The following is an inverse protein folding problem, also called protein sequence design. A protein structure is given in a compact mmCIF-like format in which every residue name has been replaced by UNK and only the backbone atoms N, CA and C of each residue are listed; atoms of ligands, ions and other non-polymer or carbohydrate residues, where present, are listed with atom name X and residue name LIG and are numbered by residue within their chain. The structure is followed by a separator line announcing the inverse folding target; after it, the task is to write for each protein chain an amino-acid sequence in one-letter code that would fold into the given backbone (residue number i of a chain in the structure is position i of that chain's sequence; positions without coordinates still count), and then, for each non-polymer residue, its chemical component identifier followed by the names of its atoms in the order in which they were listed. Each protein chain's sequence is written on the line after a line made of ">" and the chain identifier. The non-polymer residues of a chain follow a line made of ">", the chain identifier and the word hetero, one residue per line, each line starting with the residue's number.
data_IF_746600316726
#
_entry.id   IF_746600316726
#
_cell.length_a   1.000
_cell.length_b   1.000
_cell.length_c   1.000
_cell.angle_alpha   90.00
_cell.angle_beta   90.00
_cell.angle_gamma   90.00
#
_symmetry.space_group_name_H-M   'P 1'
#
loop_
_entity.id
_entity.type
_entity.pdbx_description
1 polymer ?
#
# COMPACT_ATOMS: atom_id res chain seq x y z
N UNK A 1 19.37 -17.73 9.65
CA UNK A 1 19.22 -17.30 8.75
C UNK A 1 17.69 -16.40 8.53
N UNK A 2 17.93 -14.94 8.13
CA UNK A 2 17.28 -14.05 8.34
C UNK A 2 15.35 -14.07 7.49
N UNK A 3 14.63 -14.44 8.24
CA UNK A 3 13.98 -14.70 7.76
C UNK A 3 13.22 -12.92 7.11
N UNK A 4 13.35 -12.63 5.80
CA UNK A 4 13.14 -12.49 4.75
C UNK A 4 11.80 -11.80 5.07
N UNK A 5 11.25 -10.66 6.16
CA UNK A 5 9.92 -10.61 6.54
C UNK A 5 9.11 -9.64 5.22
N UNK A 6 9.27 -10.83 4.22
CA UNK A 6 7.98 -10.92 2.56
C UNK A 6 6.75 -10.05 3.16
N UNK A 7 6.66 -8.43 3.06
CA UNK A 7 5.78 -7.58 3.20
C UNK A 7 4.37 -8.43 2.39
N UNK A 8 3.36 -8.88 2.64
CA UNK A 8 2.05 -9.22 1.77
C UNK A 8 1.92 -8.25 0.80
N UNK A 9 1.95 -8.73 -0.54
CA UNK A 9 1.59 -7.32 -1.55
C UNK A 9 0.53 -7.45 -2.03
N UNK A 10 -0.08 -6.35 -2.51
CA UNK A 10 -1.58 -6.05 -2.70
C UNK A 10 -1.22 -5.35 -3.58
N UNK A 11 -2.64 -5.17 -4.39
CA UNK A 11 -3.02 -4.14 -5.71
C UNK A 11 -3.75 -3.14 -5.09
N UNK A 12 -3.22 -1.96 -5.21
CA UNK A 12 -3.78 -0.32 -4.76
C UNK A 12 -4.12 0.19 -6.10
N UNK A 13 -5.66 0.81 -5.82
CA UNK A 13 -5.66 1.47 -7.04
C UNK A 13 -5.53 2.99 -7.31
N UNK A 14 -4.88 3.60 -7.87
CA UNK A 14 -4.02 5.58 -7.74
C UNK A 14 -5.20 6.12 -8.40
N UNK A 15 -6.12 7.15 -7.57
CA UNK A 15 -6.59 8.37 -8.24
C UNK A 15 -6.02 9.56 -7.54
N UNK A 16 -5.65 9.75 -8.81
CA UNK A 16 -4.58 11.65 -8.44
C UNK A 16 -3.83 11.24 -7.50
N UNK A 17 -3.52 11.93 -6.61
CA UNK A 17 -2.60 11.77 -5.01
C UNK A 17 -3.03 10.90 -4.62
N UNK A 18 -4.07 9.79 -4.49
CA UNK A 18 -4.36 9.16 -3.68
C UNK A 18 -4.51 7.59 -3.75
N UNK A 19 -3.73 6.87 -3.54
CA UNK A 19 -3.92 5.59 -3.38
C UNK A 19 -4.69 4.85 -2.38
N UNK A 20 -5.56 3.74 -2.93
CA UNK A 20 -6.38 3.19 -2.15
C UNK A 20 -6.37 1.21 -2.32
N UNK A 21 -6.34 0.62 -1.10
CA UNK A 21 -6.34 -1.15 -1.02
C UNK A 21 -6.83 -1.16 -0.20
N UNK A 22 -7.50 -2.60 -0.45
CA UNK A 22 -8.28 -3.37 0.58
C UNK A 22 -7.12 -4.07 1.26
N UNK A 23 -7.17 -4.61 2.37
CA UNK A 23 -6.48 -4.98 3.53
C UNK A 23 -6.99 -6.24 2.98
N UNK A 24 -6.39 -7.50 3.22
CA UNK A 24 -7.02 -8.92 2.89
C UNK A 24 -7.21 -9.61 4.27
N UNK A 25 -6.42 -9.14 5.21
CA UNK A 25 -6.49 -10.06 6.65
C UNK A 25 -7.92 -9.00 7.35
N UNK A 26 -8.55 -8.27 7.36
CA UNK A 26 -9.59 -7.09 7.84
C UNK A 26 -10.56 -6.97 6.86
N UNK A 27 -10.59 -7.22 5.87
CA UNK A 27 -11.31 -6.36 4.63
C UNK A 27 -11.57 -4.83 4.57
N UNK A 28 -10.69 -4.09 5.38
CA UNK A 28 -11.05 -2.65 5.90
C UNK A 28 -10.28 -1.75 4.21
N UNK A 29 -11.03 -1.32 3.55
CA UNK A 29 -10.33 -0.10 3.02
C UNK A 29 -9.16 0.97 3.44
N UNK A 30 -8.24 1.15 2.68
CA UNK A 30 -7.20 2.12 3.15
C UNK A 30 -6.94 2.73 2.71
N UNK A 31 -6.31 4.27 2.56
CA UNK A 31 -5.90 5.10 1.40
C UNK A 31 -4.68 5.55 2.23
N UNK A 32 -3.74 5.80 0.83
CA UNK A 32 -2.57 6.59 1.18
C UNK A 32 -2.64 7.59 0.05
N UNK A 33 -2.47 8.75 0.55
CA UNK A 33 -2.04 10.35 0.15
C UNK A 33 -0.89 10.90 -0.15
N UNK A 34 -0.63 11.23 -1.24
CA UNK A 34 0.55 11.93 -2.01
C UNK A 34 0.74 12.99 -1.56
N UNK A 35 1.96 13.98 -0.84
CA UNK A 35 2.27 15.13 -0.76
C UNK A 35 3.21 15.36 -1.12
N UNK A 36 3.96 14.87 -2.10
CA UNK A 36 5.37 14.91 -2.60
C UNK A 36 5.21 14.36 -4.43
N UNK A 37 5.54 15.14 -4.83
CA UNK A 37 4.99 14.85 -7.01
C UNK A 37 5.94 13.72 -7.25
N UNK A 38 7.53 13.78 -6.28
CA UNK A 38 8.57 12.44 -6.67
C UNK A 38 7.69 11.04 -6.26
N UNK A 39 6.73 11.31 -5.28
CA UNK A 39 6.29 10.05 -4.52
C UNK A 39 4.87 9.36 -5.34
N UNK A 40 4.70 10.03 -6.42
CA UNK A 40 3.93 10.01 -7.06
C UNK A 40 4.55 8.77 -8.38
N UNK A 41 5.55 8.58 -8.90
CA UNK A 41 5.91 7.69 -9.85
C UNK A 41 6.80 6.19 -9.43
N UNK A 42 6.57 6.16 -7.79
CA UNK A 42 6.89 4.85 -7.15
C UNK A 42 5.85 3.55 -7.79
N UNK A 43 6.46 2.52 -8.62
CA UNK A 43 5.60 1.83 -8.79
C UNK A 43 4.88 0.61 -8.15
N UNK A 44 5.45 0.92 -6.86
CA UNK A 44 5.53 -0.43 -4.77
C UNK A 44 5.78 0.81 -4.21
N UNK A 45 4.58 0.53 -2.66
CA UNK A 45 4.72 1.49 -1.67
C UNK A 45 4.57 0.59 -0.30
N UNK A 46 4.93 0.85 0.47
CA UNK A 46 4.73 0.53 1.65
C UNK A 46 3.38 1.23 2.12
N UNK A 47 2.36 -0.20 2.41
CA UNK A 47 0.99 0.54 2.93
C UNK A 47 1.23 0.24 4.56
N UNK A 48 0.34 0.58 5.65
CA UNK A 48 -0.66 -0.15 7.13
C UNK A 48 -1.89 0.08 6.70
N UNK A 49 -2.06 -0.96 7.36
CA UNK A 49 -3.60 -0.69 7.56
C UNK A 49 -4.06 -0.52 8.71
N UNK A 50 -4.99 0.76 8.70
CA UNK A 50 -5.55 1.18 9.79
C UNK A 50 -6.17 0.48 11.01
N UNK A 51 -6.80 -0.57 10.77
CA UNK A 51 -7.69 -1.62 11.43
C UNK A 51 -6.49 -2.50 12.28
N UNK A 52 -6.43 -3.16 11.27
CA UNK A 52 -5.31 -4.27 12.01
C UNK A 52 -3.87 -4.74 11.88
N UNK A 53 -3.45 -2.90 11.54
CA UNK A 53 -1.66 -2.02 11.56
C UNK A 53 -0.59 -3.56 10.89
N UNK A 54 -1.23 -4.19 10.25
CA UNK A 54 -0.37 -4.94 9.68
C UNK A 54 0.14 -4.65 8.26
N UNK A 55 1.36 -4.76 7.50
CA UNK A 55 2.13 -3.90 6.95
C UNK A 55 1.85 -4.83 5.63
N UNK A 56 1.71 -3.80 4.25
CA UNK A 56 1.93 -4.45 3.04
C UNK A 56 2.44 -3.42 2.22
N UNK A 57 3.29 -4.68 0.78
CA UNK A 57 3.42 -3.70 -0.41
C UNK A 57 2.63 -3.29 -1.19
N UNK A 58 2.17 -1.86 -1.33
CA UNK A 58 0.88 -1.85 -1.98
C UNK A 58 1.64 -1.72 -3.81
N UNK A 59 1.25 -2.09 -4.98
CA UNK A 59 1.63 -2.04 -6.23
C UNK A 59 0.51 -1.02 -6.68
N UNK A 60 0.83 -0.38 -7.60
CA UNK A 60 0.11 0.74 -8.41
C UNK A 60 0.42 0.38 -9.64
N UNK A 61 0.15 -0.42 -10.28
CA UNK A 61 -0.27 -0.69 -11.80
C UNK A 61 -0.20 0.68 -12.74
N UNK A 62 0.51 1.33 -13.21
CA UNK A 62 0.22 2.16 -14.11
C UNK A 62 -1.11 1.65 -15.24
#
# INVERSE_FOLDING_TARGET
>A
MMKSVVKPTVIGTRSGYVIRFTCPSCFKENSIVYNMPKAYYKESREGTCIQCRKHYTVLTPD
#
